data_IF_996322091680
#
_entry.id   IF_996322091680
#
_cell.length_a   1.000
_cell.length_b   1.000
_cell.length_c   1.000
_cell.angle_alpha   90.00
_cell.angle_beta   90.00
_cell.angle_gamma   90.00
#
_symmetry.space_group_name_H-M   'P 1'
#
loop_
_entity.id
_entity.type
_entity.pdbx_description
1 polymer ?
#
# COMPACT_ATOMS: atom_id res chain seq x y z
N UNK A 1 1.03 4.29 6.64
CA UNK A 1 1.25 4.05 4.69
C UNK A 1 2.98 4.29 4.31
N UNK A 2 3.15 5.77 4.20
CA UNK A 2 4.29 6.12 3.83
C UNK A 2 6.06 5.20 4.03
N UNK A 3 5.58 5.11 5.59
CA UNK A 3 6.98 3.93 6.20
C UNK A 3 6.63 2.64 5.44
N UNK A 4 5.29 1.96 6.74
CA UNK A 4 5.29 0.29 6.34
C UNK A 4 4.63 -0.57 4.94
N UNK A 5 3.92 0.95 4.37
CA UNK A 5 3.69 -0.03 3.24
C UNK A 5 4.23 -0.80 2.21
N UNK A 6 5.41 -0.01 1.97
CA UNK A 6 5.85 -0.78 0.97
C UNK A 6 6.77 -2.28 1.14
N UNK A 7 7.22 -2.13 2.99
CA UNK A 7 7.07 -3.80 3.53
C UNK A 7 6.14 -4.35 3.69
N UNK A 8 4.75 -4.20 3.70
CA UNK A 8 4.22 -4.77 4.35
C UNK A 8 3.17 -5.43 2.93
N UNK A 9 3.24 -4.57 1.71
CA UNK A 9 2.67 -4.87 0.66
C UNK A 9 3.47 -5.39 -0.34
N UNK A 10 4.30 -5.05 -0.39
CA UNK A 10 5.72 -5.41 -0.56
C UNK A 10 5.14 -6.85 -1.67
N UNK A 11 5.34 -7.85 -0.57
CA UNK A 11 5.38 -9.29 -0.55
C UNK A 11 3.95 -9.81 -1.54
N UNK A 12 3.16 -8.84 -1.42
CA UNK A 12 1.15 -8.91 -2.13
C UNK A 12 1.48 -8.86 -3.20
N UNK A 13 2.19 -7.64 -3.65
CA UNK A 13 3.00 -7.38 -4.94
C UNK A 13 3.67 -8.15 -6.00
N UNK A 14 4.33 -8.89 -4.69
CA UNK A 14 5.12 -9.82 -5.83
C UNK A 14 4.70 -11.11 -6.31
N UNK A 15 3.99 -11.31 -5.28
CA UNK A 15 2.77 -13.04 -5.14
C UNK A 15 1.53 -13.07 -6.19
N UNK A 16 1.09 -11.69 -5.96
CA UNK A 16 0.00 -11.46 -6.64
C UNK A 16 0.13 -10.71 -8.31
N UNK A 17 1.28 -10.09 -8.26
CA UNK A 17 2.07 -9.44 -9.74
C UNK A 17 1.16 -8.54 -9.96
N UNK A 18 1.08 -7.84 -9.02
CA UNK A 18 -0.19 -6.50 -8.70
C UNK A 18 0.51 -5.45 -9.90
N UNK A 19 -0.39 -4.80 -11.11
CA UNK A 19 0.07 -3.33 -11.58
C UNK A 19 -0.60 -2.42 -10.51
N UNK A 20 -1.13 -1.47 -11.51
CA UNK A 20 -1.70 -0.02 -10.77
C UNK A 20 -3.00 -0.57 -10.52
N UNK A 21 -3.26 0.64 -9.41
CA UNK A 21 -4.77 0.88 -8.69
C UNK A 21 -5.98 0.67 -9.72
N UNK A 22 -6.94 0.32 -10.40
CA UNK A 22 -7.87 1.33 -11.08
C UNK A 22 -8.97 2.07 -10.42
N UNK A 23 -8.21 2.03 -8.58
CA UNK A 23 -9.29 2.88 -7.64
C UNK A 23 -9.09 2.57 -6.23
N UNK A 24 -8.78 3.76 -5.27
CA UNK A 24 -8.76 4.15 -4.43
C UNK A 24 -10.25 5.13 -4.23
N UNK A 25 -10.50 4.21 -2.28
CA UNK A 25 -11.22 5.27 -1.48
C UNK A 25 -10.70 5.14 -0.01
N UNK A 26 -11.24 5.93 1.15
CA UNK A 26 -10.91 5.82 2.07
C UNK A 26 -11.34 6.35 3.10
N UNK A 27 -11.39 5.92 4.35
CA UNK A 27 -11.80 6.72 5.85
C UNK A 27 -10.54 7.58 6.41
N UNK A 28 -11.15 8.23 7.37
CA UNK A 28 -9.31 8.67 8.07
C UNK A 28 -10.40 9.16 9.61
N UNK A 29 -9.54 9.21 10.49
CA UNK A 29 -9.98 9.61 11.71
C UNK A 29 -9.85 10.91 12.16
N UNK A 30 -10.87 11.47 12.44
CA UNK A 30 -11.41 12.67 12.48
C UNK A 30 -10.18 13.60 13.76
N UNK A 31 -9.96 14.19 13.68
CA UNK A 31 -8.49 15.15 15.02
C UNK A 31 -9.57 15.88 15.01
N UNK A 32 -9.99 16.02 16.56
CA UNK A 32 -10.93 16.55 17.49
C UNK A 32 -9.65 17.81 18.52
N UNK A 33 -9.77 18.94 18.42
CA UNK A 33 -8.69 19.48 19.42
C UNK A 33 -9.85 20.52 20.25
N UNK A 34 -10.74 20.06 20.42
CA UNK A 34 -11.72 20.80 21.45
C UNK A 34 -13.46 19.74 21.66
N UNK A 35 -14.50 20.10 22.48
CA UNK A 35 -14.84 19.62 22.32
C UNK A 35 -15.73 20.01 21.03
N UNK A 36 -16.54 18.93 20.10
CA UNK A 36 -17.03 19.64 19.05
C UNK A 36 -16.14 19.80 18.10
N UNK A 37 -15.15 20.31 18.34
CA UNK A 37 -14.21 20.99 17.25
C UNK A 37 -13.27 20.25 16.50
N UNK A 38 -13.37 20.26 15.57
CA UNK A 38 -12.55 19.12 14.60
C UNK A 38 -11.26 19.89 14.44
N UNK A 39 -10.05 19.66 14.26
CA UNK A 39 -8.72 20.20 13.85
C UNK A 39 -8.45 20.08 12.69
N UNK A 40 -7.97 20.87 11.80
CA UNK A 40 -7.12 21.08 10.50
C UNK A 40 -5.75 21.20 10.30
N UNK A 41 -5.26 19.64 9.79
CA UNK A 41 -3.85 19.41 9.93
C UNK A 41 -3.54 18.63 8.56
N UNK A 42 -3.57 19.23 7.29
CA UNK A 42 -3.51 18.76 5.98
C UNK A 42 -2.22 18.47 5.42
N UNK A 43 -0.92 19.18 6.18
CA UNK A 43 0.51 18.54 6.43
C UNK A 43 1.04 17.08 6.99
N UNK A 44 -0.09 17.08 8.09
CA UNK A 44 -0.08 15.88 8.90
C UNK A 44 -0.78 14.42 8.21
N UNK A 45 -0.27 13.48 8.83
CA UNK A 45 -0.55 11.82 8.79
C UNK A 45 -1.93 11.90 9.80
N UNK A 46 -2.86 11.07 9.47
CA UNK A 46 -3.86 10.95 10.40
C UNK A 46 -3.83 9.87 11.19
N UNK A 47 -4.07 10.41 12.42
CA UNK A 47 -3.86 9.24 13.37
C UNK A 47 -3.89 7.46 13.42
N UNK A 48 -5.45 7.72 12.41
CA UNK A 48 -5.99 6.32 11.67
C UNK A 48 -6.62 6.51 10.22
N UNK A 49 -5.92 5.17 9.54
CA UNK A 49 -6.70 5.25 8.37
C UNK A 49 -7.11 3.70 7.84
N UNK A 50 -8.52 3.64 6.96
CA UNK A 50 -8.69 2.44 6.44
C UNK A 50 -8.75 3.06 5.13
N UNK A 51 -7.70 2.30 4.05
CA UNK A 51 -8.07 2.71 2.53
C UNK A 51 -7.97 1.41 2.06
N UNK A 52 -8.68 1.33 0.70
CA UNK A 52 -9.28 0.50 0.08
C UNK A 52 -8.89 0.64 -1.16
N UNK A 53 -7.74 -0.12 -1.77
CA UNK A 53 -7.54 -0.53 -3.13
C UNK A 53 -8.37 -1.32 -4.08
N UNK A 54 -8.71 -1.55 -5.27
CA UNK A 54 -9.03 -2.37 -6.36
C UNK A 54 -8.13 -2.21 -7.38
N UNK A 55 -7.70 -3.36 -7.91
CA UNK A 55 -6.49 -3.79 -8.97
C UNK A 55 -7.38 -4.49 -10.11
N UNK A 56 -6.54 -4.71 -10.81
CA UNK A 56 -7.10 -5.78 -12.08
C UNK A 56 -6.13 -6.90 -11.71
N UNK A 57 -6.45 -8.52 -11.68
CA UNK A 57 -5.37 -9.35 -11.47
C UNK A 57 -4.90 -9.98 -13.20
N UNK A 58 -3.62 -10.53 -13.46
CA UNK A 58 -3.53 -10.62 -14.45
C UNK A 58 -4.81 -11.15 -15.65
N UNK A 59 -5.85 -11.90 -14.81
CA UNK A 59 -6.77 -13.15 -15.62
C UNK A 59 -7.78 -11.96 -15.71
N UNK A 60 -7.78 -10.36 -15.30
CA UNK A 60 -8.78 -9.80 -15.50
C UNK A 60 -9.90 -9.83 -14.53
N UNK A 61 -9.52 -10.52 -12.91
CA UNK A 61 -9.95 -10.81 -12.25
C UNK A 61 -10.15 -9.29 -11.07
N UNK A 62 -10.72 -9.40 -10.17
CA UNK A 62 -10.74 -7.90 -9.29
C UNK A 62 -9.99 -8.83 -8.66
N UNK A 63 -8.97 -7.84 -7.15
CA UNK A 63 -8.43 -8.06 -6.39
C UNK A 63 -8.35 -6.66 -5.55
N UNK A 64 -8.92 -7.02 -4.61
CA UNK A 64 -9.45 -6.04 -3.17
C UNK A 64 -7.76 -5.85 -2.48
N UNK A 65 -7.42 -4.64 -2.24
CA UNK A 65 -6.35 -4.96 -0.74
C UNK A 65 -6.75 -3.75 0.15
N UNK A 66 -7.14 -3.95 1.30
CA UNK A 66 -7.70 -3.15 2.49
C UNK A 66 -6.11 -2.74 3.24
N UNK A 67 -5.83 -1.23 3.57
CA UNK A 67 -4.85 -1.12 4.11
C UNK A 67 -5.66 0.00 5.40
N UNK A 68 -5.46 -0.87 6.92
CA UNK A 68 -5.67 -0.20 7.90
C UNK A 68 -4.77 -0.22 8.77
N UNK A 69 -4.66 1.14 9.37
CA UNK A 69 -3.75 1.72 10.30
C UNK A 69 -4.10 2.38 11.38
N UNK A 70 -3.07 3.08 12.24
CA UNK A 70 -3.39 3.64 13.56
C UNK A 70 -4.77 2.98 14.88
N UNK A 71 -4.26 1.77 14.65
CA UNK A 71 -5.48 0.44 15.37
C UNK A 71 -6.44 0.31 15.11
N UNK A 72 -6.79 0.38 13.84
CA UNK A 72 -8.26 0.14 12.75
C UNK A 72 -7.21 -1.37 12.44
N UNK A 73 -8.25 -2.56 12.81
CA UNK A 73 -8.13 -3.66 12.30
C UNK A 73 -8.42 -4.10 11.47
N UNK A 74 -8.99 -5.19 10.20
CA UNK A 74 -9.54 -5.72 9.60
C UNK A 74 -10.32 -6.78 10.50
N UNK A 75 -11.38 -7.11 10.54
CA UNK A 75 -12.23 -8.38 11.24
C UNK A 75 -11.17 -9.69 11.55
N UNK A 76 -11.61 -9.58 12.25
CA UNK A 76 -9.98 -11.05 12.84
C UNK A 76 -10.88 -12.48 12.46
N UNK A 77 -10.06 -12.81 11.60
CA UNK A 77 -9.93 -14.48 10.94
C UNK A 77 -10.96 -15.30 12.18
N UNK A 78 -12.21 -15.73 11.98
CA UNK A 78 -12.58 -16.76 12.65
C UNK A 78 -11.67 -18.22 13.16
N UNK A 79 -10.72 -18.50 12.11
CA UNK A 79 -9.33 -19.84 12.24
C UNK A 79 -8.48 -19.30 13.31
N UNK A 80 -8.33 -18.11 13.49
CA UNK A 80 -7.64 -17.70 14.19
C UNK A 80 -7.79 -17.75 16.00
N UNK A 81 -7.21 -18.66 16.67
CA UNK A 81 -7.69 -19.01 17.69
C UNK A 81 -7.59 -18.20 18.75
N UNK A 82 -8.00 -17.41 19.62
CA UNK A 82 -8.05 -16.85 20.49
C UNK A 82 -7.42 -15.99 21.63
N UNK A 83 -6.24 -16.67 21.42
CA UNK A 83 -4.71 -16.13 22.51
C UNK A 83 -3.81 -15.77 20.58
N UNK A 84 -4.06 -16.13 19.60
CA UNK A 84 -3.31 -16.38 18.88
C UNK A 84 -2.84 -14.77 18.22
N UNK A 85 -1.55 -14.30 17.70
CA UNK A 85 -1.31 -12.99 17.06
C UNK A 85 -2.03 -13.17 15.47
N UNK A 86 -2.67 -11.51 15.54
CA UNK A 86 -2.89 -11.49 14.35
C UNK A 86 -1.99 -10.80 13.24
N UNK A 87 -1.54 -11.04 12.41
CA UNK A 87 -0.58 -10.68 11.51
C UNK A 87 0.83 -11.32 11.88
N UNK A 88 1.87 -10.78 11.61
CA UNK A 88 3.09 -11.18 11.77
C UNK A 88 3.73 -11.07 13.65
N UNK A 89 4.46 -12.52 13.88
CA UNK A 89 4.89 -12.16 15.63
C UNK A 89 5.58 -11.41 15.83
N UNK A 90 6.87 -10.84 14.64
CA UNK A 90 7.89 -10.51 14.97
C UNK A 90 7.58 -8.61 15.03
N UNK A 91 6.48 -8.31 14.78
CA UNK A 91 6.56 -6.84 14.16
C UNK A 91 5.01 -6.46 14.98
N UNK A 92 4.74 -6.89 15.96
CA UNK A 92 3.69 -6.24 16.68
C UNK A 92 2.39 -7.02 15.99
N UNK A 93 2.23 -7.82 15.54
CA UNK A 93 0.99 -8.23 14.73
C UNK A 93 1.17 -7.51 13.05
N UNK A 94 1.89 -6.80 13.18
CA UNK A 94 2.17 -6.54 11.73
C UNK A 94 1.78 -6.90 10.35
N UNK A 95 1.35 -6.59 9.36
CA UNK A 95 1.31 -8.32 8.45
C UNK A 95 -0.05 -8.07 7.71
N UNK A 96 -0.25 -9.30 7.12
CA UNK A 96 -0.97 -9.38 5.47
C UNK A 96 -1.87 -10.31 6.02
N UNK A 97 -2.95 -10.32 5.86
CA UNK A 97 -3.82 -11.45 5.40
C UNK A 97 -4.56 -11.57 3.96
N UNK A 98 -4.10 -12.85 3.56
CA UNK A 98 -4.57 -13.06 2.19
C UNK A 98 -6.08 -13.91 2.52
N UNK A 99 -6.90 -13.67 1.64
CA UNK A 99 -8.41 -14.19 1.27
C UNK A 99 -8.74 -14.87 0.50
N UNK A 100 -8.36 -16.41 0.15
CA UNK A 100 -8.44 -17.19 -0.76
C UNK A 100 -10.00 -17.70 -1.18
N UNK A 101 -9.91 -18.52 -2.03
CA UNK A 101 -11.43 -19.20 -2.17
C UNK A 101 -11.54 -20.53 -1.30
N UNK A 102 -10.12 -21.19 -0.73
CA UNK A 102 -9.89 -22.23 -0.16
C UNK A 102 -9.40 -22.39 1.33
N UNK A 103 -9.95 -21.10 1.65
CA UNK A 103 -9.02 -20.77 3.32
C UNK A 103 -7.76 -19.35 3.16
N UNK A 104 -7.75 -18.81 4.20
CA UNK A 104 -6.73 -17.84 4.84
C UNK A 104 -5.25 -18.20 4.92
N UNK A 105 -4.45 -17.25 4.76
CA UNK A 105 -3.18 -17.76 5.21
C UNK A 105 -2.81 -15.74 5.12
N UNK A 106 -1.96 -16.03 6.96
CA UNK A 106 -1.20 -14.46 7.04
C UNK A 106 0.38 -14.23 6.89
N UNK A 107 1.25 -13.43 6.88
CA UNK A 107 2.69 -13.46 7.17
C UNK A 107 2.70 -12.12 7.95
N UNK A 108 3.33 -12.01 8.29
CA UNK A 108 4.00 -10.44 8.92
C UNK A 108 5.09 -9.56 7.51
N UNK A 109 5.73 -9.06 8.46
CA UNK A 109 6.36 -7.91 7.29
C UNK A 109 7.60 -8.51 6.65
N UNK A 110 7.81 -7.68 5.42
CA UNK A 110 9.09 -8.45 4.37
C UNK A 110 7.96 -9.65 3.90
N UNK A 111 6.68 -10.53 4.41
CA UNK A 111 6.46 -11.70 4.07
C UNK A 111 7.20 -12.56 5.42
N UNK A 112 7.98 -12.53 6.10
CA UNK A 112 8.07 -13.53 7.60
C UNK A 112 6.87 -14.42 7.90
N UNK A 113 7.07 -15.12 8.04
CA UNK A 113 6.31 -16.06 8.61
C UNK A 113 4.93 -16.27 8.50
N UNK A 114 4.88 -16.75 7.21
CA UNK A 114 3.60 -17.29 6.45
C UNK A 114 3.19 -18.47 7.53
N UNK A 115 1.63 -18.49 7.43
CA UNK A 115 1.17 -19.37 8.10
C UNK A 115 0.15 -19.68 7.70
N UNK A 116 -0.88 -20.53 7.39
CA UNK A 116 -2.27 -20.89 6.75
C UNK A 116 -2.79 -20.54 8.21
N UNK A 117 -4.12 -20.32 7.89
CA UNK A 117 -5.12 -20.18 8.91
C UNK A 117 -6.52 -21.56 8.80
N UNK A 118 -6.35 -22.49 9.86
CA UNK A 118 -5.89 -22.24 11.19
C UNK A 118 -4.52 -22.29 10.94
N UNK A 119 -3.75 -21.70 11.71
CA UNK A 119 -2.11 -21.99 12.11
C UNK A 119 -2.03 -23.39 12.10
N UNK A 120 -2.54 -24.33 13.01
CA UNK A 120 -2.02 -25.86 12.95
C UNK A 120 -2.25 -26.62 11.34
N UNK A 121 -2.53 -26.07 10.93
CA UNK A 121 -2.65 -26.62 9.14
C UNK A 121 -1.20 -25.89 8.41
N UNK A 122 -0.22 -24.85 9.13
CA UNK A 122 1.15 -24.83 8.18
C UNK A 122 2.34 -25.61 8.52
N UNK A 123 2.17 -26.38 9.10
CA UNK A 123 2.91 -28.14 9.26
C UNK A 123 2.46 -29.11 8.20
N UNK A 124 1.24 -28.82 7.73
CA UNK A 124 0.67 -29.46 6.70
C UNK A 124 1.51 -29.43 4.90
N UNK A 125 2.07 -27.99 4.92
CA UNK A 125 2.50 -27.09 3.71
C UNK A 125 4.09 -27.59 3.73
N UNK A 126 4.19 -27.92 2.57
CA UNK A 126 6.24 -27.83 2.23
C UNK A 126 5.90 -26.79 0.45
N UNK A 127 6.03 -25.69 0.79
CA UNK A 127 6.22 -24.85 -0.43
C UNK A 127 7.69 -25.03 -0.88
N UNK A 128 7.83 -25.69 -2.32
CA UNK A 128 9.22 -25.07 -2.71
C UNK A 128 9.91 -23.97 -2.90
N UNK A 129 10.82 -23.86 -2.43
CA UNK A 129 11.72 -22.20 -3.27
C UNK A 129 11.47 -21.72 -4.49
N UNK A 130 10.47 -21.06 -4.73
CA UNK A 130 10.38 -20.52 -5.97
C UNK A 130 11.45 -19.46 -6.66
N UNK A 131 11.87 -18.46 -5.60
CA UNK A 131 12.46 -17.12 -5.79
C UNK A 131 13.99 -17.43 -5.40
N UNK A 132 14.91 -17.18 -6.06
CA UNK A 132 16.47 -16.92 -5.38
C UNK A 132 16.68 -16.20 -4.83
N UNK A 133 16.98 -16.19 -3.48
CA UNK A 133 17.60 -15.36 -2.22
C UNK A 133 18.69 -15.01 -2.74
N UNK A 134 18.77 -13.33 -2.18
CA UNK A 134 19.86 -12.71 -2.07
C UNK A 134 20.75 -13.29 -0.40
N UNK A 135 21.68 -13.65 -1.61
CA UNK A 135 23.13 -13.89 -0.43
C UNK A 135 23.33 -12.58 0.68
N UNK A 136 23.43 -13.06 1.84
CA UNK A 136 23.41 -12.72 3.06
C UNK A 136 21.60 -11.70 3.43
N UNK A 137 20.63 -12.07 2.69
CA UNK A 137 19.27 -11.88 3.07
C UNK A 137 19.17 -10.24 2.53
N UNK A 138 18.52 -9.62 3.97
CA UNK A 138 17.83 -8.07 4.64
C UNK A 138 19.17 -7.68 4.61
N UNK A 139 20.65 -8.08 5.32
CA UNK A 139 21.86 -7.42 4.95
C UNK A 139 22.34 -7.51 3.87
N UNK A 140 22.17 -8.33 2.64
CA UNK A 140 22.74 -8.50 1.30
C UNK A 140 21.88 -7.84 0.09
N UNK A 141 20.91 -7.04 -0.07
CA UNK A 141 20.42 -6.08 -0.76
C UNK A 141 20.91 -5.02 -1.54
N UNK A 142 21.85 -4.46 -0.31
CA UNK A 142 22.69 -3.25 -1.22
C UNK A 142 23.48 -3.65 -1.53
N UNK A 143 24.26 -4.73 -2.00
CA UNK A 143 25.20 -4.93 -2.55
C UNK A 143 24.94 -5.71 -3.76
N UNK A 144 23.64 -6.09 -4.06
CA UNK A 144 22.86 -6.08 -5.20
C UNK A 144 22.84 -5.23 -6.19
N UNK A 145 22.13 -3.90 -5.54
CA UNK A 145 22.62 -3.05 -6.18
C UNK A 145 23.45 -2.19 -6.54
N UNK A 146 24.29 -2.46 -5.86
CA UNK A 146 26.07 -2.18 -6.21
C UNK A 146 26.34 -2.53 -7.23
N UNK A 147 26.60 -4.05 -7.14
CA UNK A 147 26.34 -4.87 -8.32
C UNK A 147 25.76 -4.63 -9.31
N UNK A 148 24.56 -4.60 -9.37
CA UNK A 148 23.99 -4.67 -10.85
C UNK A 148 24.30 -3.04 -11.18
N UNK A 149 24.63 -1.97 -10.35
CA UNK A 149 25.33 -0.52 -11.18
C UNK A 149 26.88 -0.75 -11.87
N UNK A 150 27.22 -1.54 -10.93
CA UNK A 150 28.64 -1.77 -11.67
C UNK A 150 28.66 -2.68 -13.04
N UNK A 151 27.95 -3.66 -13.05
CA UNK A 151 27.53 -4.66 -14.16
C UNK A 151 27.05 -3.81 -15.73
N UNK A 152 26.02 -2.56 -15.34
CA UNK A 152 25.46 -1.67 -16.03
C UNK A 152 23.73 -2.01 -16.03
N UNK A 153 23.64 -1.69 -17.14
CA UNK A 153 22.06 -1.65 -17.35
C UNK A 153 21.58 -2.73 -17.96
N UNK A 154 20.56 -3.80 -17.25
CA UNK A 154 20.32 -4.70 -18.31
C UNK A 154 21.28 -5.92 -18.18
N UNK A 155 22.85 -6.14 -17.46
CA UNK A 155 23.51 -6.73 -17.29
C UNK A 155 23.17 -7.72 -16.36
N UNK A 156 22.36 -7.07 -15.32
CA UNK A 156 22.26 -7.73 -13.79
C UNK A 156 20.47 -7.88 -13.22
N UNK A 157 20.24 -9.07 -13.05
CA UNK A 157 18.65 -9.14 -12.33
C UNK A 157 18.70 -8.35 -10.92
N UNK A 158 17.62 -7.70 -11.24
CA UNK A 158 17.47 -7.37 -9.20
C UNK A 158 16.12 -7.55 -9.17
N UNK A 159 16.18 -7.81 -7.84
CA UNK A 159 14.46 -7.90 -6.82
C UNK A 159 13.57 -7.39 -6.82
N UNK A 160 13.89 -5.81 -6.93
CA UNK A 160 13.19 -4.56 -7.37
C UNK A 160 13.21 -3.68 -8.41
N UNK A 161 13.04 -4.45 -9.93
CA UNK A 161 13.04 -3.48 -11.06
C UNK A 161 12.24 -2.51 -10.96
N UNK A 162 12.59 -1.22 -11.50
CA UNK A 162 11.44 -0.34 -11.95
C UNK A 162 10.36 -0.49 -12.48
N UNK A 163 10.26 -1.17 -13.58
CA UNK A 163 9.10 -0.78 -14.76
C UNK A 163 8.16 -2.30 -13.94
N UNK A 164 8.06 -3.47 -13.64
CA UNK A 164 7.69 -4.70 -13.62
C UNK A 164 7.37 -4.35 -11.95
N UNK A 165 8.22 -3.61 -11.10
CA UNK A 165 7.33 -3.85 -9.60
C UNK A 165 7.96 -2.53 -8.96
N UNK A 166 8.79 -1.68 -8.96
CA UNK A 166 9.10 -0.69 -8.01
C UNK A 166 8.36 0.34 -8.01
N UNK A 167 7.58 0.72 -9.42
CA UNK A 167 6.87 1.66 -10.04
C UNK A 167 5.39 1.95 -9.38
N UNK A 168 5.24 0.43 -10.02
CA UNK A 168 3.50 -0.16 -9.65
C UNK A 168 3.33 0.16 -8.12
N UNK A 169 4.02 -0.49 -7.69
CA UNK A 169 4.00 -0.75 -6.19
C UNK A 169 4.05 0.69 -5.23
N UNK A 170 5.20 1.99 -6.05
CA UNK A 170 4.87 3.22 -5.27
C UNK A 170 3.67 4.02 -5.82
N UNK A 171 3.27 3.72 -7.08
CA UNK A 171 2.00 4.64 -7.17
C UNK A 171 1.31 4.06 -6.68
N UNK A 172 0.83 2.84 -6.21
CA UNK A 172 -0.07 2.27 -5.05
C UNK A 172 0.04 2.61 -4.14
N UNK A 173 1.03 2.89 -3.17
CA UNK A 173 0.79 3.42 -2.19
C UNK A 173 0.52 4.93 -2.18
N UNK A 174 1.42 5.78 -3.09
CA UNK A 174 0.84 7.25 -3.21
C UNK A 174 -0.89 7.25 -3.71
N UNK A 175 -1.51 6.37 -3.88
CA UNK A 175 -2.88 6.64 -4.50
C UNK A 175 -3.23 6.76 -3.33
N UNK A 176 -2.86 5.79 -2.32
CA UNK A 176 -3.13 5.89 -0.41
C UNK A 176 -3.27 7.13 -0.17
N UNK A 177 -2.38 7.45 -0.11
CA UNK A 177 -2.07 9.13 0.31
C UNK A 177 -2.73 10.04 -0.33
N UNK A 178 -2.78 10.15 -1.75
CA UNK A 178 -3.64 10.97 -2.55
C UNK A 178 -5.53 11.01 -2.18
N UNK A 179 -5.91 9.75 -1.84
CA UNK A 179 -7.21 9.41 -1.41
C UNK A 179 -7.54 10.70 0.40
N UNK A 180 -6.24 10.17 1.22
CA UNK A 180 -6.41 10.77 2.53
C UNK A 180 -6.05 12.40 2.40
N UNK A 181 -5.31 12.69 1.10
CA UNK A 181 -4.98 14.21 1.23
C UNK A 181 -6.71 14.92 0.36
N UNK A 182 -7.16 14.04 -0.38
CA UNK A 182 -8.61 14.10 -0.73
C UNK A 182 -9.41 14.43 -0.16
N UNK A 183 -9.41 13.00 1.02
CA UNK A 183 -10.39 13.20 2.15
C UNK A 183 -10.24 14.73 2.92
N UNK A 184 -9.27 15.54 3.03
CA UNK A 184 -9.09 16.40 3.69
C UNK A 184 -9.00 17.68 3.46
N UNK A 185 -9.18 17.55 2.08
CA UNK A 185 -10.06 18.63 0.69
C UNK A 185 -10.87 19.53 0.89
N UNK A 186 -10.67 20.73 1.58
CA UNK A 186 -11.89 21.79 2.11
C UNK A 186 -11.58 21.95 0.77
N UNK A 187 -13.38 22.87 0.60
CA UNK A 187 -13.98 23.88 -0.36
C UNK A 187 -15.11 24.69 0.19
N UNK A 188 -14.61 26.30 0.49
CA UNK A 188 -16.18 26.70 0.67
C UNK A 188 -17.19 27.04 -0.07
N UNK A 189 -18.18 26.72 0.27
CA UNK A 189 -19.45 27.04 -0.58
C UNK A 189 -20.65 27.61 -0.08
N UNK A 190 -20.99 28.71 -0.45
CA UNK A 190 -21.98 29.85 0.35
C UNK A 190 -21.62 29.77 1.56
N UNK A 191 -20.21 30.47 2.18
CA UNK A 191 -20.02 30.63 3.68
C UNK A 191 -19.59 29.25 4.20
N UNK A 192 -19.76 27.97 4.27
CA UNK A 192 -19.74 27.14 4.68
C UNK A 192 -18.52 25.99 4.42
N UNK A 193 -17.77 25.49 4.79
CA UNK A 193 -16.52 24.49 4.26
C UNK A 193 -17.57 23.21 4.25
N UNK A 194 -17.39 22.83 3.04
CA UNK A 194 -17.37 21.41 2.68
C UNK A 194 -16.22 20.43 2.22
N UNK A 195 -16.50 19.15 2.27
CA UNK A 195 -15.49 18.50 2.25
C UNK A 195 -15.30 17.38 0.64
N UNK A 196 -15.78 17.82 -0.15
CA UNK A 196 -16.00 16.93 -1.29
C UNK A 196 -15.06 15.82 -1.95
N UNK A 197 -14.09 15.71 -1.23
CA UNK A 197 -13.61 14.44 -1.69
C UNK A 197 -13.65 13.46 -0.31
N UNK A 198 -14.48 13.92 0.46
CA UNK A 198 -15.35 12.68 1.69
C UNK A 198 -16.10 11.72 0.80
N UNK A 199 -16.17 10.47 1.31
CA UNK A 199 -17.09 9.29 0.80
C UNK A 199 -17.03 9.01 -0.58
N UNK A 200 -16.30 9.13 -1.15
CA UNK A 200 -15.81 9.35 -3.19
C UNK A 200 -14.71 7.92 -3.04
N UNK A 201 -14.89 7.58 -4.04
CA UNK A 201 -13.79 6.49 -4.92
C UNK A 201 -13.17 7.23 -6.06
N UNK A 202 -12.00 7.41 -5.79
CA UNK A 202 -11.15 8.32 -7.21
C UNK A 202 -10.78 7.09 -7.53
N UNK A 203 -11.16 7.20 -9.04
CA UNK A 203 -10.55 6.23 -10.23
C UNK A 203 -9.40 7.09 -10.51
N UNK A 204 -8.34 6.08 -11.34
CA UNK A 204 -7.08 5.98 -11.13
C UNK A 204 -6.66 5.84 -12.99
N UNK A 205 -5.92 6.82 -13.33
CA UNK A 205 -5.58 6.12 -14.88
C UNK A 205 -3.86 5.95 -14.42
N UNK A 206 -3.71 4.67 -14.33
CA UNK A 206 -1.99 5.09 -13.70
C UNK A 206 -1.03 4.61 -14.82
N UNK A 207 -1.29 4.79 -16.08
CA UNK A 207 -0.41 5.08 -17.37
C UNK A 207 0.00 6.63 -17.35
N UNK A 208 -0.96 7.15 -17.38
CA UNK A 208 -1.14 9.04 -17.47
C UNK A 208 -1.27 9.42 -16.29
N UNK A 209 -0.99 8.88 -15.10
CA UNK A 209 -0.68 9.15 -13.45
C UNK A 209 -1.63 10.02 -13.27
N UNK A 210 -2.97 10.11 -13.36
CA UNK A 210 -3.72 10.93 -13.28
C UNK A 210 -5.31 10.28 -12.49
N UNK A 211 -6.12 11.20 -11.78
CA UNK A 211 -7.60 11.08 -11.32
C UNK A 211 -8.13 11.56 -12.21
N UNK A 212 -9.27 10.45 -12.33
CA UNK A 212 -10.24 10.58 -13.76
C UNK A 212 -11.32 11.61 -13.37
N UNK A 213 -11.92 11.46 -12.39
CA UNK A 213 -13.09 11.70 -11.59
C UNK A 213 -13.40 12.69 -10.39
N UNK A 214 -12.30 13.32 -10.18
CA UNK A 214 -12.14 14.02 -8.84
C UNK A 214 -10.79 14.95 -9.12
N UNK A 215 -10.84 16.38 -9.84
CA UNK A 215 -10.15 17.19 -10.51
C UNK A 215 -8.94 17.91 -9.71
N UNK A 216 -9.83 18.09 -8.39
CA UNK A 216 -8.62 18.73 -7.23
C UNK A 216 -7.81 17.77 -6.74
N UNK A 217 -8.15 16.63 -6.96
CA UNK A 217 -6.68 15.51 -6.34
C UNK A 217 -5.57 15.68 -7.19
N UNK A 218 -5.90 16.02 -8.69
CA UNK A 218 -5.02 16.04 -9.25
C UNK A 218 -3.73 17.30 -9.04
N UNK A 219 -4.25 17.81 -8.01
CA UNK A 219 -3.26 19.03 -7.70
C UNK A 219 -2.29 18.57 -6.96
N UNK A 220 -2.06 17.33 -5.94
CA UNK A 220 -1.09 16.77 -5.52
C UNK A 220 -0.25 15.57 -5.96
N UNK A 221 -0.58 15.46 -7.19
CA UNK A 221 0.24 14.25 -7.89
C UNK A 221 1.33 14.85 -7.98
N UNK A 222 1.24 15.86 -8.72
CA UNK A 222 2.67 16.94 -9.30
C UNK A 222 2.94 18.15 -8.74
N UNK A 223 4.29 18.14 -7.78
CA UNK A 223 4.65 19.37 -7.53
C UNK A 223 5.37 20.31 -8.58
N UNK A 224 4.90 21.61 -8.32
CA UNK A 224 6.01 23.31 -9.24
C UNK A 224 7.63 23.07 -8.49
N UNK A 225 7.99 22.20 -9.35
CA UNK A 225 9.63 22.14 -9.01
C UNK A 225 9.93 23.62 -8.84
N UNK A 226 11.07 23.87 -8.12
CA UNK A 226 11.96 24.98 -8.01
C UNK A 226 12.60 26.08 -9.62
N UNK A 227 12.13 27.10 -9.92
CA UNK A 227 12.57 27.74 -10.85
C UNK A 227 14.19 27.01 -11.53
N UNK A 228 14.90 26.62 -12.78
CA UNK A 228 15.85 26.36 -12.83
C UNK A 228 15.95 24.37 -12.58
N UNK A 229 14.48 23.92 -12.27
CA UNK A 229 14.69 22.59 -12.27
C UNK A 229 13.55 21.88 -13.16
N UNK A 230 13.79 21.67 -14.71
CA UNK A 230 12.32 21.64 -15.56
C UNK A 230 11.64 19.73 -15.01
N UNK A 231 10.64 20.11 -15.64
CA UNK A 231 10.00 18.49 -15.35
C UNK A 231 10.76 17.87 -16.19
N UNK A 232 10.77 16.39 -15.25
CA UNK A 232 11.56 15.24 -15.98
C UNK A 232 10.54 14.97 -16.97
N UNK A 233 11.13 14.83 -18.41
CA UNK A 233 10.82 14.19 -19.31
C UNK A 233 10.89 12.50 -19.31
N UNK A 234 10.50 11.54 -19.13
CA UNK A 234 10.48 10.19 -19.30
C UNK A 234 10.78 9.86 -20.55
#
# INVERSE_FOLDING_TARGET
LGDMACHIVGPVFKVMELGFPTEVNCSVSTPYVDNFKAGYFPDSAPLSSSVHFKYKGKNGEDIKLNWMDGGIQPERPEELGPNEIMGGHNDLGNGVIFEGTKGKMMCGVYGDDAQLLPTSRTQEVNVPQKYKRIPGQAEGHYKQWVDACIAGYGKQEVDSPFVEYAVPLTQSILMGNLAIRSFNYRKEVNGKITYPGRGITLEWDGVNRRVTNFEAANQFVKRNYREGWPDLEL
#
